data_IF_240067462057
#
_entry.id   IF_240067462057
#
_cell.length_a   1.000
_cell.length_b   1.000
_cell.length_c   1.000
_cell.angle_alpha   90.00
_cell.angle_beta   90.00
_cell.angle_gamma   90.00
#
_symmetry.space_group_name_H-M   'P 1'
#
loop_
_entity.id
_entity.type
_entity.pdbx_description
1 polymer ?
#
# COMPACT_ATOMS: atom_id res chain seq x y z
N UNK A 1 -12.67 5.99 -3.07
CA UNK A 1 -12.77 4.54 -3.55
C UNK A 1 -11.83 3.93 -5.26
N UNK A 2 -12.01 5.63 -5.44
CA UNK A 2 -11.40 4.82 -6.85
C UNK A 2 -9.84 4.13 -6.83
N UNK A 3 -8.89 4.46 -5.67
CA UNK A 3 -7.32 4.39 -5.47
C UNK A 3 -7.34 2.73 -5.44
N UNK A 4 -8.76 2.63 -4.47
CA UNK A 4 -8.57 0.94 -4.18
C UNK A 4 -9.20 0.36 -5.17
N UNK A 5 -10.29 0.66 -6.23
CA UNK A 5 -10.86 0.33 -7.12
C UNK A 5 -9.34 -0.14 -8.54
N UNK A 6 -8.86 0.69 -8.25
CA UNK A 6 -7.25 0.53 -9.29
C UNK A 6 -6.58 -0.23 -9.05
N UNK A 7 -6.46 -0.32 -7.55
CA UNK A 7 -5.57 -1.24 -6.94
C UNK A 7 -6.08 -3.20 -7.19
N UNK A 8 -6.70 -3.10 -7.48
CA UNK A 8 -7.68 -4.34 -7.36
C UNK A 8 -7.96 -4.64 -9.21
N UNK A 9 -8.12 -3.90 -9.45
CA UNK A 9 -8.11 -3.66 -11.14
C UNK A 9 -6.75 -4.54 -11.73
N UNK A 10 -5.25 -4.05 -11.52
CA UNK A 10 -3.86 -4.50 -11.20
C UNK A 10 -3.96 -5.54 -11.02
N UNK A 11 -4.17 -6.29 -10.36
CA UNK A 11 -4.36 -7.66 -9.93
C UNK A 11 -5.26 -8.54 -10.61
N UNK A 12 -6.81 -8.59 -10.82
CA UNK A 12 -7.35 -8.56 -11.45
C UNK A 12 -7.15 -8.74 -13.48
N UNK A 13 -6.56 -8.29 -14.03
CA UNK A 13 -5.93 -8.18 -14.91
C UNK A 13 -4.61 -9.18 -15.21
N UNK A 14 -3.75 -9.20 -14.34
CA UNK A 14 -2.83 -10.41 -14.32
C UNK A 14 -3.02 -11.24 -14.21
N UNK A 15 -4.11 -11.94 -13.07
CA UNK A 15 -5.04 -13.04 -12.97
C UNK A 15 -5.44 -13.54 -14.82
N UNK A 16 -6.01 -12.70 -15.36
CA UNK A 16 -6.88 -13.28 -16.08
C UNK A 16 -5.50 -13.21 -17.28
N UNK A 17 -4.87 -12.56 -17.24
CA UNK A 17 -3.74 -12.72 -18.62
C UNK A 17 -2.95 -14.03 -18.10
N UNK A 18 -2.64 -14.44 -16.85
CA UNK A 18 -2.11 -15.76 -16.22
C UNK A 18 -3.43 -17.18 -16.83
N UNK A 19 -4.40 -16.76 -16.33
CA UNK A 19 -5.42 -17.79 -16.88
C UNK A 19 -5.41 -17.93 -18.21
N UNK A 20 -5.32 -16.99 -18.98
CA UNK A 20 -5.07 -16.95 -20.43
C UNK A 20 -4.06 -18.08 -20.85
N UNK A 21 -3.04 -17.96 -20.22
CA UNK A 21 -1.92 -18.62 -20.67
C UNK A 21 -1.73 -20.04 -20.19
N UNK A 22 -2.09 -20.28 -18.94
CA UNK A 22 -1.86 -21.84 -18.38
C UNK A 22 -3.02 -22.37 -18.60
N UNK A 23 -4.11 -21.77 -19.16
CA UNK A 23 -4.92 -22.44 -19.79
C UNK A 23 -6.05 -22.57 -18.29
N UNK A 24 -6.07 -21.84 -17.18
CA UNK A 24 -6.77 -22.28 -16.43
C UNK A 24 -7.93 -21.16 -15.77
N UNK A 25 -9.33 -21.99 -15.43
CA UNK A 25 -10.47 -21.57 -15.02
C UNK A 25 -10.33 -20.16 -14.18
N UNK A 26 -10.64 -18.89 -14.66
CA UNK A 26 -10.76 -17.81 -13.84
C UNK A 26 -11.59 -17.62 -12.49
N UNK A 27 -12.47 -18.54 -13.09
CA UNK A 27 -13.66 -18.68 -11.87
C UNK A 27 -13.94 -19.29 -10.88
N UNK A 28 -13.14 -20.84 -11.25
CA UNK A 28 -12.98 -21.90 -10.45
C UNK A 28 -11.71 -22.72 -11.04
N UNK A 29 -10.37 -21.59 -10.22
CA UNK A 29 -9.08 -22.23 -10.20
C UNK A 29 -8.83 -23.57 -8.97
N UNK A 30 -7.75 -24.24 -9.58
CA UNK A 30 -7.23 -24.90 -8.25
C UNK A 30 -6.83 -23.98 -7.18
N UNK A 31 -6.58 -24.68 -6.00
CA UNK A 31 -5.65 -23.75 -4.99
C UNK A 31 -4.00 -23.86 -5.31
N UNK A 32 -3.66 -24.98 -6.28
CA UNK A 32 -2.70 -24.86 -6.84
C UNK A 32 -2.48 -23.64 -7.85
N UNK A 33 -3.23 -23.59 -8.62
CA UNK A 33 -3.02 -22.46 -9.79
C UNK A 33 -2.81 -20.86 -9.21
N UNK A 34 -3.77 -21.20 -8.30
CA UNK A 34 -3.35 -19.67 -7.41
C UNK A 34 -2.41 -19.57 -6.69
N UNK A 35 -1.84 -20.05 -5.91
CA UNK A 35 -0.67 -20.13 -5.47
C UNK A 35 0.69 -20.19 -6.34
N UNK A 36 0.73 -20.74 -8.04
CA UNK A 36 1.38 -20.84 -8.98
C UNK A 36 1.50 -18.84 -9.15
N UNK A 37 0.35 -18.92 -9.46
CA UNK A 37 0.25 -17.36 -9.99
C UNK A 37 0.95 -16.30 -8.81
N UNK A 38 0.63 -16.45 -7.63
CA UNK A 38 1.09 -15.59 -6.90
C UNK A 38 2.64 -15.64 -6.25
N UNK A 39 3.29 -16.86 -6.42
CA UNK A 39 4.56 -17.10 -6.89
C UNK A 39 5.38 -16.83 -8.06
N UNK A 40 4.49 -16.61 -9.03
CA UNK A 40 5.10 -16.14 -10.41
C UNK A 40 5.02 -14.51 -10.01
N UNK A 41 4.49 -13.93 -9.58
CA UNK A 41 4.46 -12.18 -8.81
C UNK A 41 5.06 -12.18 -7.68
N UNK A 42 5.56 -12.69 -7.17
CA UNK A 42 6.61 -12.54 -5.49
C UNK A 42 7.37 -11.90 -6.48
N UNK A 43 8.39 -12.46 -7.19
CA UNK A 43 9.20 -11.79 -7.78
C UNK A 43 9.26 -10.57 -8.60
N UNK A 44 7.68 -10.04 -8.97
CA UNK A 44 7.61 -8.62 -9.80
C UNK A 44 6.85 -7.45 -8.98
N UNK A 45 5.96 -8.33 -7.30
CA UNK A 45 5.57 -7.42 -6.87
C UNK A 45 5.65 -7.35 -5.13
N UNK A 46 5.37 -6.52 -4.48
CA UNK A 46 5.96 -6.06 -2.77
C UNK A 46 4.43 -7.27 -2.19
N UNK A 47 4.97 -7.41 -0.86
CA UNK A 47 4.15 -8.11 -0.29
C UNK A 47 2.75 -7.20 0.00
N UNK A 48 2.67 -5.98 -0.49
CA UNK A 48 1.63 -5.18 0.00
C UNK A 48 0.64 -5.30 -1.84
N UNK A 49 1.47 -5.46 -2.21
CA UNK A 49 0.73 -5.30 -3.87
C UNK A 49 0.09 -7.06 -3.71
N UNK A 50 1.31 -8.26 -3.07
CA UNK A 50 0.33 -9.22 -3.49
C UNK A 50 -0.86 -9.36 -2.36
N UNK A 51 -0.93 -8.73 -1.34
CA UNK A 51 -1.77 -8.86 -0.41
C UNK A 51 -3.40 -8.27 -1.01
N UNK A 52 -3.00 -6.79 -1.74
CA UNK A 52 -3.71 -6.36 -2.67
C UNK A 52 -4.22 -7.48 -3.72
N UNK A 53 -3.89 -8.13 -4.21
CA UNK A 53 -4.08 -8.81 -5.43
C UNK A 53 -5.34 -10.39 -5.06
N UNK A 54 -4.42 -10.83 -3.41
CA UNK A 54 -5.29 -11.75 -2.57
C UNK A 54 -6.23 -10.98 -2.53
N UNK A 55 -7.16 -10.25 -1.79
CA UNK A 55 -7.89 -9.51 -1.27
C UNK A 55 -8.85 -9.30 -2.77
N UNK A 56 -8.64 -8.85 -3.99
CA UNK A 56 -9.25 -8.69 -5.74
C UNK A 56 -9.52 -10.42 -5.69
N UNK A 57 -8.63 -11.47 -6.03
CA UNK A 57 -9.30 -12.89 -6.02
C UNK A 57 -10.37 -13.19 -5.20
N UNK A 58 -10.14 -12.77 -3.81
CA UNK A 58 -10.92 -13.39 -2.99
C UNK A 58 -12.55 -12.71 -3.07
N UNK A 59 -12.49 -11.40 -3.71
CA UNK A 59 -13.57 -10.59 -4.07
C UNK A 59 -14.79 -11.88 -5.29
N UNK A 60 -13.56 -12.39 -6.31
CA UNK A 60 -14.32 -13.37 -7.47
C UNK A 60 -14.37 -14.43 -6.80
N UNK A 61 -13.61 -15.39 -6.34
CA UNK A 61 -13.45 -16.54 -6.16
C UNK A 61 -13.99 -16.95 -4.75
N UNK A 62 -14.65 -16.24 -4.12
CA UNK A 62 -14.81 -16.10 -2.89
C UNK A 62 -13.97 -16.19 -2.04
N UNK A 63 -14.65 -16.05 -0.23
CA UNK A 63 -14.10 -15.89 1.08
C UNK A 63 -13.55 -16.93 1.35
N UNK A 64 -13.59 -18.31 1.31
CA UNK A 64 -12.71 -19.55 1.09
C UNK A 64 -11.00 -19.36 1.09
N UNK A 65 -11.04 -18.69 -0.58
CA UNK A 65 -9.05 -18.80 -0.57
C UNK A 65 -8.41 -17.87 0.41
N UNK A 66 -9.16 -16.97 0.83
CA UNK A 66 -8.33 -16.24 2.25
C UNK A 66 -8.27 -16.91 3.46
N UNK A 67 -9.26 -18.33 3.50
CA UNK A 67 -9.12 -19.33 4.77
C UNK A 67 -8.43 -20.51 4.24
N UNK A 68 -8.10 -21.05 3.20
CA UNK A 68 -7.21 -22.03 2.58
C UNK A 68 -5.92 -21.87 3.70
N UNK A 69 -5.99 -23.17 4.07
CA UNK A 69 -4.49 -23.33 4.95
C UNK A 69 -2.93 -22.86 3.76
N UNK A 70 -3.23 -23.63 2.85
CA UNK A 70 -1.94 -23.70 2.07
C UNK A 70 -1.70 -21.68 1.73
N UNK A 71 -2.94 -20.90 1.43
CA UNK A 71 -2.50 -19.82 1.09
C UNK A 71 -2.10 -18.94 2.52
N UNK A 72 -2.38 -19.27 3.37
CA UNK A 72 -2.32 -18.65 4.43
C UNK A 72 -0.46 -18.78 5.00
N UNK A 73 -0.36 -20.10 5.04
CA UNK A 73 1.14 -20.73 4.81
C UNK A 73 1.77 -19.93 3.89
N UNK A 74 1.82 -19.91 2.72
CA UNK A 74 2.61 -19.02 2.03
C UNK A 74 2.38 -17.33 2.01
N UNK A 75 1.70 -16.79 2.70
CA UNK A 75 1.99 -15.57 3.04
C UNK A 75 2.23 -15.07 4.30
N UNK A 76 2.13 -16.22 5.31
CA UNK A 76 3.42 -16.37 6.47
C UNK A 76 4.66 -16.22 6.00
N UNK A 77 5.18 -17.34 5.19
CA UNK A 77 6.80 -17.73 4.47
C UNK A 77 7.06 -16.17 3.86
N UNK A 78 5.98 -15.36 3.42
CA UNK A 78 6.52 -14.21 2.49
C UNK A 78 6.46 -13.25 3.66
N UNK A 79 6.08 -12.96 4.78
CA UNK A 79 6.01 -12.22 5.42
C UNK A 79 7.50 -11.94 6.40
N UNK A 80 8.06 -13.35 6.05
CA UNK A 80 9.74 -13.87 6.85
C UNK A 80 10.38 -13.10 5.51
N UNK A 81 10.08 -13.55 4.17
CA UNK A 81 10.95 -13.40 3.10
C UNK A 81 11.10 -11.58 2.63
N UNK A 82 10.02 -11.29 3.07
CA UNK A 82 10.36 -10.15 2.66
C UNK A 82 9.59 -9.34 4.09
N UNK A 83 10.08 -8.61 5.14
CA UNK A 83 9.51 -8.17 6.43
C UNK A 83 9.14 -6.85 5.58
N UNK A 84 7.90 -6.19 6.32
CA UNK A 84 7.31 -4.55 5.88
C UNK A 84 8.77 -4.16 6.55
N UNK A 85 9.43 -3.46 5.48
CA UNK A 85 10.51 -2.50 5.57
C UNK A 85 10.25 -1.23 5.84
N UNK A 86 10.25 -0.14 7.41
CA UNK A 86 9.82 0.65 7.47
C UNK A 86 9.97 1.80 6.45
N UNK A 87 8.55 2.20 6.07
CA UNK A 87 8.20 3.39 5.37
C UNK A 87 9.73 4.18 5.23
N UNK A 88 10.39 5.13 6.20
CA UNK A 88 11.40 5.87 6.64
C UNK A 88 12.68 5.02 7.17
N UNK A 89 13.48 5.06 6.46
CA UNK A 89 14.92 4.34 7.06
C UNK A 89 15.59 5.35 8.07
N UNK A 90 15.41 6.84 8.23
CA UNK A 90 15.57 8.21 8.76
C UNK A 90 14.33 9.05 8.76
N UNK A 91 13.96 9.30 10.14
CA UNK A 91 12.83 10.20 10.56
C UNK A 91 13.78 11.79 10.74
N UNK A 92 13.29 12.74 9.90
CA UNK A 92 14.81 14.05 10.30
C UNK A 92 13.85 14.31 11.70
N UNK A 93 14.29 15.62 12.37
CA UNK A 93 14.34 15.93 13.48
C UNK A 93 13.58 17.29 13.50
N UNK A 94 12.52 16.99 13.90
CA UNK A 94 11.41 18.44 13.91
C UNK A 94 11.75 19.69 14.27
N UNK A 95 12.36 19.23 15.19
CA UNK A 95 12.94 20.41 16.22
C UNK A 95 13.83 21.71 15.40
N UNK A 96 14.50 21.27 14.10
CA UNK A 96 14.59 21.96 13.16
C UNK A 96 13.83 22.87 12.47
N UNK A 97 13.09 22.38 11.87
CA UNK A 97 11.83 23.26 11.42
C UNK A 97 11.01 23.97 12.40
N UNK A 98 11.13 23.96 13.88
CA UNK A 98 10.29 24.67 14.87
C UNK A 98 10.90 25.82 15.32
N UNK A 99 12.49 25.34 15.68
CA UNK A 99 12.96 26.32 16.13
C UNK A 99 13.67 27.20 14.53
N UNK A 100 13.50 27.37 13.20
CA UNK A 100 13.34 28.24 12.12
C UNK A 100 11.93 28.74 12.40
N UNK A 101 11.13 28.22 12.77
CA UNK A 101 9.64 28.94 12.45
C UNK A 101 9.56 29.86 13.80
N UNK A 102 10.41 30.04 15.20
CA UNK A 102 10.79 30.31 16.15
C UNK A 102 11.15 31.71 15.65
N UNK A 103 12.53 31.77 15.17
CA UNK A 103 12.94 32.83 14.61
C UNK A 103 12.90 33.90 13.47
N UNK A 104 11.25 33.09 13.18
CA UNK A 104 10.41 34.18 12.32
C UNK A 104 9.75 35.12 12.96
N UNK A 105 9.91 36.32 13.04
CA UNK A 105 9.24 37.57 13.87
C UNK A 105 7.84 37.53 13.27
N UNK A 106 7.09 37.95 13.50
CA UNK A 106 5.75 38.13 13.09
C UNK A 106 5.08 39.16 12.76
N UNK A 107 6.30 39.93 13.09
CA UNK A 107 5.99 42.07 12.87
C UNK A 107 6.18 42.21 11.52
N UNK A 108 6.66 41.61 10.41
CA UNK A 108 7.24 42.36 9.28
C UNK A 108 6.39 40.95 8.05
N UNK A 109 6.16 39.91 8.36
CA UNK A 109 5.68 39.22 7.46
C UNK A 109 4.85 39.51 6.60
N UNK A 110 4.46 38.94 5.09
CA UNK A 110 3.09 38.68 4.37
C UNK A 110 2.47 37.85 4.76
N UNK A 111 0.82 37.64 4.42
CA UNK A 111 0.01 37.18 4.78
C UNK A 111 0.27 35.88 4.63
N UNK A 112 1.05 35.61 3.43
CA UNK A 112 1.83 34.26 2.69
C UNK A 112 2.47 33.10 3.91
N UNK A 113 3.25 33.78 4.40
CA UNK A 113 4.39 33.59 5.41
C UNK A 113 3.36 33.02 6.65
N UNK A 114 2.53 33.89 7.40
CA UNK A 114 1.66 33.29 8.21
C UNK A 114 0.95 32.61 8.10
N UNK A 115 0.41 32.03 6.82
CA UNK A 115 -0.20 30.90 6.52
C UNK A 115 0.42 30.08 6.00
N UNK A 116 1.71 29.71 5.94
CA UNK A 116 2.47 28.99 6.19
C UNK A 116 2.62 28.36 7.02
N UNK A 117 3.87 29.14 8.25
CA UNK A 117 3.64 29.34 9.66
C UNK A 117 2.73 28.38 10.35
N UNK A 118 1.22 28.53 10.28
CA UNK A 118 0.23 28.30 10.83
C UNK A 118 -0.14 26.72 10.55
N UNK A 119 0.04 26.51 9.08
CA UNK A 119 -0.53 25.67 8.26
C UNK A 119 0.57 24.48 8.92
N UNK A 120 2.19 24.44 8.56
CA UNK A 120 2.84 23.91 9.20
C UNK A 120 2.75 23.52 10.78
N UNK A 121 2.61 24.42 11.48
CA UNK A 121 2.50 23.91 12.73
C UNK A 121 1.09 23.19 13.06
N UNK A 122 -0.10 23.38 12.43
CA UNK A 122 -0.83 22.45 12.35
C UNK A 122 -0.97 21.19 11.76
N UNK A 123 -0.05 21.41 11.39
CA UNK A 123 0.44 20.10 10.56
C UNK A 123 0.87 18.74 11.48
N UNK A 124 2.11 19.88 12.04
CA UNK A 124 2.76 18.83 13.20
C UNK A 124 1.87 18.73 14.21
N UNK A 125 1.06 19.45 15.00
CA UNK A 125 0.16 19.40 16.16
C UNK A 125 -0.86 17.48 15.79
N UNK A 126 -1.16 18.18 14.07
CA UNK A 126 -2.10 17.39 14.29
C UNK A 126 -1.42 16.19 13.55
N UNK A 127 -0.73 15.81 12.68
CA UNK A 127 -0.21 14.30 12.54
C UNK A 127 -0.50 13.98 11.23
N UNK A 128 -1.66 15.06 10.72
CA UNK A 128 -2.56 14.85 9.25
C UNK A 128 -2.40 14.38 8.08
N UNK A 129 -2.48 13.40 7.55
CA UNK A 129 -1.32 13.08 6.53
C UNK A 129 -2.74 13.87 5.54
N UNK A 130 -2.07 14.60 4.70
CA UNK A 130 -2.27 15.27 3.24
C UNK A 130 -3.16 14.23 2.42
N UNK A 131 -4.41 15.12 2.36
CA UNK A 131 -4.98 13.77 1.44
C UNK A 131 -5.13 14.81 -0.03
N UNK A 132 -3.85 14.88 -0.91
CA UNK A 132 -4.74 15.55 -2.53
C UNK A 132 -5.83 14.59 -2.87
N UNK A 133 -6.66 15.85 -3.42
CA UNK A 133 -7.60 15.33 -3.99
C UNK A 133 -7.31 14.58 -5.52
#
# INVERSE_FOLDING_TARGET
CEATINQYNVGLRLWWEYCSRDDVNVFTPSVSSVLSFLTFQFNKASFSSLNSYRAALSQILGPNLSKEFRIKRFYKDLSCLQPPLPKYNKTWDPTIVINHMKNISAKTLSLGYLTCKTTMLLAFATGQRHRQP
#
